data_IF_319516449985
#
_entry.id   IF_319516449985
#
_cell.length_a   1.000
_cell.length_b   1.000
_cell.length_c   1.000
_cell.angle_alpha   90.00
_cell.angle_beta   90.00
_cell.angle_gamma   90.00
#
_symmetry.space_group_name_H-M   'P 1'
#
loop_
_entity.id
_entity.type
_entity.pdbx_description
1 polymer ?
#
# COMPACT_ATOMS: atom_id res chain seq x y z
N UNK A 1 0.79 23.92 1.39
CA UNK A 1 -0.28 23.05 0.52
C UNK A 1 -1.28 23.03 1.56
N UNK A 2 -2.26 23.46 0.89
CA UNK A 2 -3.93 23.41 1.72
C UNK A 2 -3.87 22.10 2.53
N UNK A 3 -4.83 22.00 3.70
CA UNK A 3 -5.18 21.05 4.08
C UNK A 3 -5.81 19.93 2.86
N UNK A 4 -6.87 20.75 2.34
CA UNK A 4 -7.64 19.88 1.36
C UNK A 4 -7.11 19.27 0.62
N UNK A 5 -5.77 19.81 -0.06
CA UNK A 5 -5.09 19.43 -1.02
C UNK A 5 -4.10 18.06 -0.85
N UNK A 6 -3.47 17.85 0.55
CA UNK A 6 -3.30 16.76 1.32
C UNK A 6 -4.43 15.72 1.77
N UNK A 7 -5.71 16.08 2.10
CA UNK A 7 -6.08 15.15 2.15
C UNK A 7 -6.78 14.54 0.78
N UNK A 8 -7.12 15.39 -0.71
CA UNK A 8 -7.32 14.73 -2.04
C UNK A 8 -6.05 13.81 -2.38
N UNK A 9 -5.04 14.15 -2.04
CA UNK A 9 -3.52 13.10 -1.95
C UNK A 9 -4.02 12.07 -1.34
N UNK A 10 -4.17 12.28 -0.31
CA UNK A 10 -4.11 11.01 0.55
C UNK A 10 -5.18 9.96 0.56
N UNK A 11 -6.52 10.49 -0.18
CA UNK A 11 -7.70 9.56 -0.46
C UNK A 11 -7.18 9.18 -1.63
N UNK A 12 -6.73 10.04 -3.01
CA UNK A 12 -6.50 8.72 -4.08
C UNK A 12 -5.07 8.23 -4.14
N UNK A 13 -4.25 8.43 -3.24
CA UNK A 13 -3.43 7.49 -2.74
C UNK A 13 -3.24 6.14 -2.46
N UNK A 14 -4.85 5.95 -1.25
CA UNK A 14 -4.94 4.99 -0.53
C UNK A 14 -6.34 4.18 -1.28
N UNK A 15 -6.68 4.55 -2.06
CA UNK A 15 -7.67 4.31 -3.25
C UNK A 15 -6.57 3.01 -4.58
N UNK A 16 -5.21 3.95 -4.71
CA UNK A 16 -4.32 3.12 -5.64
C UNK A 16 -3.50 2.32 -4.68
N UNK A 17 -3.60 2.32 -3.43
CA UNK A 17 -2.97 1.29 -2.74
C UNK A 17 -3.79 0.03 -2.85
N UNK A 18 -5.07 0.38 -2.27
CA UNK A 18 -5.98 -0.52 -2.16
C UNK A 18 -6.51 -1.49 -3.74
N UNK A 19 -6.17 -0.51 -4.59
CA UNK A 19 -6.09 -1.11 -6.08
C UNK A 19 -4.70 -2.36 -6.49
N UNK A 20 -4.00 -1.89 -5.79
CA UNK A 20 -2.34 -2.77 -6.15
C UNK A 20 -2.27 -3.21 -5.82
N UNK A 21 -3.25 -3.54 -4.12
CA UNK A 21 -2.81 -4.40 -2.80
C UNK A 21 -4.28 -5.67 -3.51
N UNK A 22 -5.05 -5.39 -4.17
CA UNK A 22 -6.20 -6.37 -4.64
C UNK A 22 -5.31 -6.86 -5.82
N UNK A 23 -4.83 -6.30 -6.62
CA UNK A 23 -4.18 -6.85 -8.03
C UNK A 23 -3.18 -7.56 -7.38
N UNK A 24 -2.27 -7.69 -6.52
CA UNK A 24 -0.85 -8.18 -6.03
C UNK A 24 -1.81 -9.47 -5.39
N UNK A 25 -2.75 -8.83 -4.70
CA UNK A 25 -3.42 -10.95 -4.16
C UNK A 25 -4.07 -11.56 -4.85
N UNK A 26 -4.66 -11.18 -6.07
CA UNK A 26 -5.20 -11.88 -7.16
C UNK A 26 -4.33 -12.47 -8.20
N UNK A 27 -3.31 -11.78 -8.26
CA UNK A 27 -2.18 -12.22 -9.43
C UNK A 27 -1.37 -13.67 -8.65
N UNK A 28 -1.52 -13.70 -7.63
CA UNK A 28 -0.82 -14.44 -6.63
C UNK A 28 -1.57 -15.88 -6.80
N UNK A 29 -2.97 -15.90 -7.08
CA UNK A 29 -3.32 -17.17 -7.27
C UNK A 29 -3.57 -17.54 -8.90
N UNK A 30 -3.28 -16.81 -9.42
CA UNK A 30 -3.17 -17.03 -10.89
C UNK A 30 -2.03 -17.63 -11.18
N UNK A 31 -1.05 -17.77 -10.82
CA UNK A 31 0.66 -18.52 -10.63
C UNK A 31 0.28 -19.41 -10.41
N UNK A 32 1.08 -20.01 -11.18
CA UNK A 32 1.21 -21.55 -11.11
C UNK A 32 2.68 -22.15 -10.05
N UNK A 33 3.35 -21.01 -9.91
CA UNK A 33 4.59 -21.60 -9.58
C UNK A 33 4.73 -21.01 -8.14
N UNK A 34 5.64 -22.14 -7.73
CA UNK A 34 5.69 -21.86 -5.87
C UNK A 34 6.79 -20.13 -5.89
N UNK A 35 7.19 -19.64 -6.56
CA UNK A 35 7.98 -18.52 -6.78
C UNK A 35 7.27 -17.38 -5.71
N UNK A 36 5.75 -17.61 -5.33
CA UNK A 36 5.24 -16.44 -5.40
C UNK A 36 4.90 -16.09 -3.84
N UNK A 37 5.22 -17.11 -3.10
CA UNK A 37 5.13 -16.69 -1.76
C UNK A 37 5.78 -15.83 -0.92
N UNK A 38 6.95 -15.58 -1.40
CA UNK A 38 8.27 -14.99 -1.11
C UNK A 38 8.10 -13.75 -1.67
N UNK A 39 7.58 -13.22 -2.60
CA UNK A 39 7.14 -12.10 -3.23
C UNK A 39 5.52 -11.62 -2.63
N UNK A 40 4.73 -12.40 -2.09
CA UNK A 40 3.65 -12.34 -0.76
C UNK A 40 4.15 -11.36 0.06
N UNK A 41 4.95 -12.18 0.99
CA UNK A 41 5.60 -11.68 2.41
C UNK A 41 5.89 -9.81 1.96
N UNK A 42 7.47 -9.95 0.84
CA UNK A 42 8.19 -8.70 0.64
C UNK A 42 6.96 -7.67 0.66
N UNK A 43 5.99 -8.26 -0.19
CA UNK A 43 5.19 -7.17 -0.79
C UNK A 43 4.38 -6.33 0.54
N UNK A 44 3.96 -7.80 1.61
CA UNK A 44 3.00 -7.55 2.37
C UNK A 44 3.60 -6.34 3.21
N UNK A 45 5.34 -6.72 3.54
CA UNK A 45 5.81 -6.45 4.41
C UNK A 45 6.30 -4.79 4.43
N UNK A 46 6.29 -4.68 2.99
CA UNK A 46 6.30 -3.58 2.16
C UNK A 46 5.45 -2.34 2.12
N UNK A 47 4.08 -2.59 2.16
CA UNK A 47 2.92 -2.30 2.02
C UNK A 47 2.52 -1.86 3.63
N UNK A 48 2.91 -2.50 4.70
CA UNK A 48 3.07 -2.58 6.41
C UNK A 48 3.63 -0.90 5.87
N UNK A 49 5.14 -1.13 5.99
CA UNK A 49 6.23 0.05 5.81
C UNK A 49 5.71 1.14 5.30
N UNK A 50 5.36 0.96 4.33
CA UNK A 50 4.48 2.09 3.91
C UNK A 50 3.29 2.69 4.44
N UNK A 51 2.85 1.97 5.25
CA UNK A 51 1.63 2.35 6.52
C UNK A 51 1.73 3.29 7.00
N UNK A 52 3.04 2.13 7.85
CA UNK A 52 3.23 3.11 9.29
C UNK A 52 4.10 4.07 9.02
N UNK A 53 5.28 4.42 7.75
CA UNK A 53 5.86 5.91 7.77
C UNK A 53 4.72 6.63 7.06
N UNK A 54 3.57 6.54 6.61
CA UNK A 54 2.81 7.55 6.48
C UNK A 54 1.78 7.81 7.54
N UNK A 55 1.79 7.13 8.79
CA UNK A 55 1.24 7.03 10.10
C UNK A 55 2.26 8.31 10.63
N UNK A 56 3.34 7.50 10.49
CA UNK A 56 4.37 8.82 11.30
C UNK A 56 4.13 10.08 11.07
N UNK A 57 3.86 9.77 9.73
CA UNK A 57 4.64 11.38 8.47
C UNK A 57 3.41 12.38 8.92
N UNK A 58 1.92 11.73 9.33
CA UNK A 58 0.82 12.49 9.23
C UNK A 58 0.71 13.17 9.94
N UNK A 59 0.98 11.83 11.73
CA UNK A 59 1.07 12.46 12.98
C UNK A 59 2.12 13.15 13.51
N UNK A 60 3.20 13.24 13.06
CA UNK A 60 4.15 14.18 13.47
C UNK A 60 4.19 15.16 13.00
N UNK A 61 3.11 15.06 11.61
CA UNK A 61 2.96 16.65 11.45
C UNK A 61 1.84 17.56 11.96
N UNK A 62 1.51 16.75 13.42
CA UNK A 62 0.73 17.79 14.30
C UNK A 62 1.49 18.08 15.21
#
# INVERSE_FOLDING_TARGET
MNNDQRKFISDKLGNLGNFVFIAFVIGQFISKDQLQFFILITGLIFWLVCYIVGYIILKGGE
#
